data_IF_459206999647
#
_entry.id   IF_459206999647
#
_cell.length_a   1.000
_cell.length_b   1.000
_cell.length_c   1.000
_cell.angle_alpha   90.00
_cell.angle_beta   90.00
_cell.angle_gamma   90.00
#
_symmetry.space_group_name_H-M   'P 1'
#
loop_
_entity.id
_entity.type
_entity.pdbx_description
1 polymer ?
#
# COMPACT_ATOMS: atom_id res chain seq x y z
N UNK A 1 23.85 -7.60 4.32
CA UNK A 1 22.90 -7.71 3.52
C UNK A 1 22.79 -6.14 3.12
N UNK A 2 22.37 -5.37 1.49
CA UNK A 2 22.11 -4.41 1.10
C UNK A 2 20.71 -4.52 1.03
N UNK A 3 19.97 -3.50 2.11
CA UNK A 3 18.49 -3.49 1.81
C UNK A 3 17.64 -2.39 1.01
N UNK A 4 17.35 -2.89 0.33
CA UNK A 4 16.66 -1.69 -0.92
C UNK A 4 14.80 -1.37 -0.06
N UNK A 5 15.32 -0.02 -0.16
CA UNK A 5 13.82 0.59 -0.11
C UNK A 5 13.07 1.39 -0.72
N UNK A 6 11.37 0.48 -0.17
CA UNK A 6 10.88 0.62 -1.54
C UNK A 6 9.66 1.79 -1.05
N UNK A 7 9.23 2.49 -1.59
CA UNK A 7 8.00 3.36 -1.97
C UNK A 7 6.54 2.94 -2.28
N UNK A 8 5.36 3.34 -1.70
CA UNK A 8 4.75 3.41 -3.04
C UNK A 8 4.66 4.08 -4.14
N UNK A 9 4.00 3.64 -4.97
CA UNK A 9 3.93 3.84 -6.29
C UNK A 9 3.06 5.10 -6.40
N UNK A 10 3.45 6.47 -5.80
CA UNK A 10 3.19 7.47 -5.73
C UNK A 10 4.21 8.57 -5.89
N UNK A 11 4.20 9.78 -6.44
CA UNK A 11 4.81 10.73 -6.58
C UNK A 11 5.97 11.17 -5.10
N UNK A 12 6.59 9.92 -4.34
CA UNK A 12 7.66 9.96 -3.30
C UNK A 12 9.26 9.92 -4.03
N UNK A 13 9.68 10.97 -3.04
CA UNK A 13 11.13 10.71 -3.43
C UNK A 13 11.67 9.85 -2.88
N UNK A 14 12.82 9.18 -2.98
CA UNK A 14 13.46 8.38 -1.86
C UNK A 14 13.59 8.20 -0.17
N UNK A 15 13.46 9.66 0.60
CA UNK A 15 12.94 9.92 1.94
C UNK A 15 11.87 9.95 2.22
N UNK A 16 10.26 9.19 1.52
CA UNK A 16 9.99 9.05 1.56
C UNK A 16 9.11 9.51 2.70
N UNK A 17 8.47 11.10 2.61
CA UNK A 17 8.30 11.93 3.72
C UNK A 17 8.89 12.08 4.88
N UNK A 18 10.38 11.50 5.06
CA UNK A 18 11.13 11.01 6.15
C UNK A 18 11.38 10.02 6.62
N UNK A 19 10.34 9.40 6.67
CA UNK A 19 10.62 8.05 7.32
C UNK A 19 11.73 7.33 6.80
N UNK A 20 11.98 6.87 5.36
CA UNK A 20 13.05 6.24 4.66
C UNK A 20 14.00 6.69 4.80
N UNK A 21 14.00 7.59 4.91
CA UNK A 21 15.17 8.73 5.30
C UNK A 21 15.86 8.23 7.47
N UNK A 22 15.14 8.47 7.49
CA UNK A 22 15.40 8.04 9.21
C UNK A 22 15.48 6.29 9.46
N UNK A 23 15.00 5.42 8.91
CA UNK A 23 15.10 4.46 8.76
C UNK A 23 16.31 3.81 7.88
N UNK A 24 16.60 3.99 7.18
CA UNK A 24 18.20 4.04 6.08
C UNK A 24 19.73 4.14 7.48
N UNK A 25 19.16 5.92 7.92
CA UNK A 25 20.27 6.62 8.74
C UNK A 25 19.88 5.46 9.92
N UNK A 26 19.13 5.08 10.48
CA UNK A 26 19.56 4.07 11.84
C UNK A 26 19.87 2.97 11.55
N UNK A 27 19.55 1.66 10.27
CA UNK A 27 20.02 0.77 9.65
C UNK A 27 21.75 0.94 9.13
N UNK A 28 21.92 2.03 8.97
CA UNK A 28 23.57 2.39 8.73
C UNK A 28 24.23 2.81 10.00
N UNK A 29 23.43 3.33 11.09
CA UNK A 29 24.09 3.31 12.41
C UNK A 29 24.05 1.89 12.64
N UNK A 30 23.56 0.85 12.80
CA UNK A 30 23.85 -0.40 12.87
C UNK A 30 24.54 -1.26 12.18
N UNK A 31 25.51 -0.49 10.79
CA UNK A 31 25.99 -1.61 10.75
C UNK A 31 25.69 -2.01 8.83
N UNK A 32 24.62 -1.90 8.56
CA UNK A 32 23.80 -2.57 7.31
C UNK A 32 24.01 -1.68 6.14
N UNK A 33 23.84 -1.77 5.02
CA UNK A 33 23.87 -1.20 3.91
C UNK A 33 22.57 -0.74 3.80
N UNK A 34 22.34 0.09 2.95
CA UNK A 34 20.86 0.85 2.40
C UNK A 34 20.61 1.48 1.34
N UNK A 35 19.92 0.81 0.42
CA UNK A 35 20.16 1.52 -1.28
C UNK A 35 18.17 2.15 -1.35
N UNK A 36 17.99 3.87 -1.69
CA UNK A 36 16.73 4.52 -1.57
C UNK A 36 17.40 4.95 -3.14
N UNK A 37 16.05 5.34 -4.29
CA UNK A 37 15.78 5.64 -5.01
C UNK A 37 14.35 6.37 -5.05
N UNK A 38 14.61 7.63 -6.11
CA UNK A 38 13.63 8.25 -6.43
C UNK A 38 12.13 7.21 -7.21
N UNK A 39 11.32 7.23 -7.01
CA UNK A 39 10.46 6.29 -8.16
C UNK A 39 10.33 7.20 -9.11
N UNK A 40 9.66 6.50 -10.40
CA UNK A 40 9.76 7.32 -12.02
C UNK A 40 8.50 8.07 -11.54
N UNK A 41 7.48 7.85 -11.26
CA UNK A 41 6.29 9.48 -11.00
C UNK A 41 7.22 10.48 -9.81
N UNK A 42 8.00 10.37 -9.55
CA UNK A 42 8.60 11.55 -8.63
C UNK A 42 9.90 12.01 -9.52
N UNK A 43 10.82 11.84 -10.28
CA UNK A 43 11.68 11.95 -11.03
C UNK A 43 10.84 12.39 -12.54
N UNK A 44 9.23 12.40 -12.55
CA UNK A 44 9.21 13.11 -13.47
C UNK A 44 8.72 14.76 -13.18
N UNK A 45 8.09 14.38 -12.33
CA UNK A 45 8.03 15.85 -11.67
C UNK A 45 9.33 16.81 -11.29
N UNK A 46 10.19 16.17 -11.01
CA UNK A 46 11.50 17.12 -10.83
C UNK A 46 12.12 17.73 -12.67
N UNK A 47 11.86 16.52 -13.43
CA UNK A 47 12.00 17.38 -14.99
C UNK A 47 11.17 18.19 -15.30
N UNK A 48 9.91 18.35 -15.03
CA UNK A 48 9.58 19.76 -14.91
C UNK A 48 7.43 18.86 -15.81
N UNK A 49 7.87 17.83 -15.76
CA UNK A 49 6.49 16.88 -16.11
C UNK A 49 5.55 17.07 -15.31
N UNK A 50 4.22 16.22 -15.79
CA UNK A 50 3.27 16.16 -15.04
C UNK A 50 3.49 15.04 -14.60
N UNK A 51 3.46 13.88 -13.39
CA UNK A 51 3.54 13.33 -12.58
C UNK A 51 2.65 12.18 -12.49
N UNK A 52 3.25 11.01 -13.39
CA UNK A 52 2.24 10.47 -13.87
C UNK A 52 1.57 9.36 -12.79
N UNK A 53 0.55 10.51 -12.43
CA UNK A 53 -0.33 10.10 -11.32
C UNK A 53 -0.92 9.50 -12.01
N UNK A 54 -2.12 8.17 -11.27
CA UNK A 54 -3.20 7.43 -11.70
C UNK A 54 -2.72 6.51 -13.23
N UNK A 55 -1.08 6.41 -13.64
CA UNK A 55 -0.61 5.82 -14.61
C UNK A 55 0.36 5.55 -14.11
N UNK A 56 0.94 5.56 -13.11
CA UNK A 56 1.96 4.59 -12.66
C UNK A 56 1.78 3.52 -11.87
N UNK A 57 1.43 1.98 -11.85
CA UNK A 57 0.88 1.22 -11.16
C UNK A 57 2.12 0.46 -10.19
N UNK A 58 1.33 -0.14 -9.39
CA UNK A 58 2.61 -1.43 -8.70
C UNK A 58 3.22 -2.24 -9.35
N UNK A 59 2.94 -2.54 -10.92
CA UNK A 59 3.37 -3.51 -11.53
C UNK A 59 4.43 -2.76 -12.08
N UNK A 60 4.48 -1.15 -12.46
CA UNK A 60 5.75 -0.73 -13.55
C UNK A 60 6.92 -0.04 -12.17
N UNK A 61 5.99 -0.22 -10.86
CA UNK A 61 7.11 -0.20 -9.74
C UNK A 61 7.83 -1.34 -9.26
N UNK A 62 7.46 -2.23 -9.58
CA UNK A 62 7.94 -3.70 -9.27
C UNK A 62 8.80 -3.99 -10.40
N UNK A 63 8.96 -3.20 -11.86
CA UNK A 63 10.03 -2.98 -12.75
C UNK A 63 11.08 -2.32 -12.42
N UNK A 64 10.54 -1.30 -12.32
CA UNK A 64 11.80 -0.31 -11.56
C UNK A 64 12.70 -0.57 -10.22
N UNK A 65 11.95 -1.29 -9.13
CA UNK A 65 12.38 -2.60 -8.32
C UNK A 65 13.68 -3.59 -8.92
N UNK A 66 12.72 -4.12 -9.87
CA UNK A 66 14.00 -4.88 -10.65
C UNK A 66 14.99 -4.26 -11.58
N UNK A 67 15.35 -2.81 -12.00
CA UNK A 67 16.21 -2.35 -12.64
C UNK A 67 17.50 -2.02 -11.72
N UNK A 68 16.78 -1.64 -10.61
CA UNK A 68 17.49 -1.04 -9.59
C UNK A 68 17.95 -2.39 -8.75
N UNK A 69 17.08 -4.00 -8.68
CA UNK A 69 18.32 -4.75 -7.98
C UNK A 69 18.93 -5.25 -8.93
N UNK A 70 18.90 -5.36 -10.83
CA UNK A 70 19.86 -5.71 -11.57
C UNK A 70 21.05 -4.30 -11.42
N UNK A 71 21.20 -2.98 -11.40
CA UNK A 71 21.71 -2.43 -10.97
C UNK A 71 22.86 -2.63 -9.66
N UNK A 72 22.54 -3.28 -8.98
CA UNK A 72 23.11 -3.32 -7.67
C UNK A 72 23.90 -4.69 -7.97
N UNK A 73 23.78 -5.67 -8.70
CA UNK A 73 24.22 -6.57 -9.09
C UNK A 73 25.46 -6.13 -10.10
N UNK A 74 25.08 -5.43 -11.12
CA UNK A 74 26.17 -5.22 -12.28
C UNK A 74 27.53 -3.88 -11.17
N UNK A 75 27.16 -4.00 -10.25
CA UNK A 75 28.28 -3.04 -9.81
C UNK A 75 29.21 -3.78 -8.66
N UNK A 76 30.52 -4.04 -9.43
CA UNK A 76 31.44 -4.52 -8.26
C UNK A 76 31.22 -4.60 -6.95
N UNK A 77 31.00 -3.33 -6.50
CA UNK A 77 31.54 -3.42 -5.06
C UNK A 77 30.04 -3.58 -3.92
N UNK A 78 29.34 -4.25 -5.07
CA UNK A 78 27.83 -4.52 -4.44
C UNK A 78 27.47 -6.16 -4.64
N UNK A 79 27.88 -6.68 -5.81
CA UNK A 79 27.30 -7.98 -6.85
C UNK A 79 27.25 -8.90 -5.93
N UNK A 80 28.36 -9.22 -5.06
CA UNK A 80 28.94 -10.49 -4.17
C UNK A 80 27.56 -10.35 -3.04
N UNK A 81 27.16 -8.91 -2.30
CA UNK A 81 26.25 -8.83 -1.14
C UNK A 81 24.92 -9.56 -1.41
N UNK A 82 24.38 -10.38 -0.67
CA UNK A 82 22.37 -10.43 -0.20
C UNK A 82 21.95 -9.29 -0.59
N UNK A 83 20.90 -9.43 -1.08
CA UNK A 83 19.88 -8.13 -1.00
C UNK A 83 18.93 -8.57 -0.34
N UNK A 84 18.30 -7.40 0.89
CA UNK A 84 17.25 -7.44 0.97
C UNK A 84 16.36 -7.01 0.77
N UNK A 85 14.56 -6.50 0.74
CA UNK A 85 13.70 -5.29 0.58
C UNK A 85 13.04 -5.17 1.39
N UNK A 86 12.76 -4.09 1.35
CA UNK A 86 11.92 -3.46 2.46
C UNK A 86 10.80 -2.59 1.55
N UNK A 87 9.61 -2.67 1.76
CA UNK A 87 8.51 -2.78 1.35
C UNK A 87 7.77 -1.55 2.18
N UNK A 88 7.18 -0.31 2.44
CA UNK A 88 6.13 0.15 3.17
C UNK A 88 4.81 0.10 2.48
N UNK A 89 3.79 -0.30 3.22
CA UNK A 89 2.51 0.09 2.65
C UNK A 89 2.47 -0.48 1.27
N UNK A 90 1.15 0.15 0.20
CA UNK A 90 1.61 -0.65 -0.92
C UNK A 90 3.26 -0.84 -1.53
N UNK A 91 4.20 -0.13 -1.00
CA UNK A 91 5.67 -0.24 -1.41
C UNK A 91 5.97 -1.96 -0.99
N UNK A 92 5.14 -2.14 0.11
CA UNK A 92 5.25 -3.67 -0.01
C UNK A 92 4.62 -4.69 -0.52
N UNK A 93 3.38 -4.24 -1.78
CA UNK A 93 3.27 -4.66 -2.11
C UNK A 93 4.12 -5.11 -3.08
N UNK A 94 4.42 -3.91 -3.50
CA UNK A 94 5.70 -3.64 -5.11
C UNK A 94 7.00 -4.99 -4.83
N UNK A 95 7.46 -4.74 -3.62
CA UNK A 95 8.75 -6.04 -2.74
C UNK A 95 7.56 -7.55 -3.06
N UNK A 96 6.71 -7.57 -2.80
CA UNK A 96 5.91 -9.45 -3.19
C UNK A 96 5.45 -9.19 -4.13
N UNK A 97 5.61 -8.38 -5.23
CA UNK A 97 5.60 -8.44 -6.24
C UNK A 97 6.85 -9.22 -6.91
N UNK A 98 8.17 -8.49 -7.26
CA UNK A 98 9.73 -8.65 -7.26
C UNK A 98 9.71 -10.22 -6.70
N UNK A 99 9.61 -9.92 -5.21
CA UNK A 99 10.29 -10.97 -5.07
C UNK A 99 9.68 -12.21 -5.29
N UNK A 100 8.23 -12.36 -5.85
CA UNK A 100 7.51 -13.59 -6.42
C UNK A 100 8.50 -14.10 -7.67
N UNK A 101 8.85 -13.24 -8.21
CA UNK A 101 9.68 -13.78 -9.91
C UNK A 101 11.34 -13.37 -9.31
N UNK A 102 12.01 -13.11 -8.51
CA UNK A 102 13.19 -12.76 -8.34
C UNK A 102 13.83 -13.28 -7.17
N UNK A 103 14.64 -14.47 -7.38
CA UNK A 103 15.42 -14.87 -6.22
C UNK A 103 16.57 -14.09 -6.11
N UNK A 104 16.88 -13.36 -6.40
CA UNK A 104 17.94 -12.64 -5.92
C UNK A 104 17.73 -11.57 -4.79
N UNK A 105 16.49 -11.42 -4.43
CA UNK A 105 15.44 -11.08 -3.24
C UNK A 105 15.94 -11.98 -2.32
N UNK A 106 16.66 -11.97 -1.03
CA UNK A 106 17.48 -12.92 -0.21
C UNK A 106 16.57 -13.01 1.37
N UNK A 107 15.79 -12.14 1.74
CA UNK A 107 14.90 -10.94 2.69
C UNK A 107 13.99 -10.34 2.33
N UNK A 108 12.52 -10.23 2.89
CA UNK A 108 11.91 -9.38 2.71
C UNK A 108 11.29 -9.24 3.46
N UNK A 109 11.35 -8.03 3.65
CA UNK A 109 10.57 -7.03 5.03
C UNK A 109 9.37 -6.09 4.76
N UNK A 110 8.24 -6.40 5.13
CA UNK A 110 6.55 -5.85 5.03
C UNK A 110 6.32 -5.23 6.02
N UNK A 111 6.38 -3.89 5.91
CA UNK A 111 6.48 -2.68 6.96
C UNK A 111 4.09 -1.89 6.44
N UNK A 112 3.68 -2.84 7.37
CA UNK A 112 2.15 -1.97 6.89
C UNK A 112 1.37 -1.88 5.86
N UNK A 113 1.93 -3.80 4.86
CA UNK A 113 2.27 -3.86 3.81
C UNK A 113 -0.17 -4.34 3.37
N UNK A 114 -0.38 -3.82 2.37
CA UNK A 114 -1.45 -5.20 2.31
C UNK A 114 -1.62 -6.46 2.06
N UNK A 115 -2.45 -7.09 3.16
CA UNK A 115 -2.27 -8.35 2.86
C UNK A 115 -3.48 -9.00 2.83
N UNK A 116 -4.79 -8.31 2.29
CA UNK A 116 -5.86 -9.00 1.84
C UNK A 116 -5.58 -8.22 0.58
N UNK A 117 -7.03 -8.65 -0.46
CA UNK A 117 -7.38 -8.86 -1.72
C UNK A 117 -7.30 -7.31 -1.80
N UNK A 118 -6.78 -6.44 -3.25
CA UNK A 118 -7.36 -5.05 -3.38
C UNK A 118 -8.75 -4.33 -3.41
N UNK A 119 -10.08 -5.55 -3.39
CA UNK A 119 -11.33 -5.13 -2.96
C UNK A 119 -11.95 -4.77 -1.86
N UNK A 120 -11.20 -5.65 -1.14
CA UNK A 120 -10.90 -5.35 0.42
C UNK A 120 -10.66 -4.08 1.26
N UNK A 121 -9.10 -4.19 0.77
CA UNK A 121 -8.76 -2.30 0.75
C UNK A 121 -9.12 -1.54 0.48
N UNK A 122 -9.51 -1.76 -0.99
CA UNK A 122 -10.47 -0.09 -0.81
C UNK A 122 -11.97 0.09 -0.57
N UNK A 123 -12.71 -1.19 0.18
CA UNK A 123 -13.87 -0.92 0.78
C UNK A 123 -13.78 -0.24 2.37
N UNK A 124 -11.99 -1.12 3.04
CA UNK A 124 -12.10 -0.56 4.30
C UNK A 124 -11.60 1.12 4.05
N UNK A 125 -10.61 1.31 3.33
CA UNK A 125 -10.61 2.53 3.22
C UNK A 125 -11.30 3.49 2.65
N UNK A 126 -12.08 3.16 2.08
CA UNK A 126 -13.70 4.15 2.12
C UNK A 126 -14.20 3.68 2.68
N UNK A 127 -14.86 3.07 4.00
CA UNK A 127 -15.13 3.10 4.95
C UNK A 127 -15.31 4.07 6.12
N UNK A 128 -13.47 3.83 6.29
CA UNK A 128 -13.10 4.84 7.71
C UNK A 128 -13.26 5.71 7.48
N UNK A 129 -13.02 6.38 6.33
CA UNK A 129 -13.39 7.80 5.72
C UNK A 129 -14.99 8.19 5.56
N UNK A 130 -15.69 7.63 5.54
CA UNK A 130 -17.67 7.75 5.28
C UNK A 130 -17.82 7.28 7.05
N UNK A 131 -17.57 6.92 7.39
CA UNK A 131 -17.77 6.33 8.84
C UNK A 131 -18.39 7.57 9.33
N UNK A 132 -17.79 8.37 9.80
CA UNK A 132 -18.44 9.88 10.43
C UNK A 132 -19.92 10.72 9.84
N UNK A 133 -19.42 10.28 8.31
CA UNK A 133 -21.17 10.85 7.47
C UNK A 133 -22.26 9.80 8.20
N UNK A 134 -21.85 8.48 8.47
CA UNK A 134 -23.56 7.53 8.84
C UNK A 134 -23.50 7.99 10.14
N UNK A 135 -23.38 8.98 10.63
CA UNK A 135 -24.12 9.05 11.98
C UNK A 135 -25.51 9.98 11.41
N UNK A 136 -25.43 10.14 10.50
CA UNK A 136 -26.15 11.47 9.97
C UNK A 136 -27.70 11.09 9.15
N UNK A 137 -27.54 9.11 9.27
CA UNK A 137 -28.39 8.50 8.01
C UNK A 137 -28.69 7.31 9.35
N UNK A 138 -29.67 6.36 9.06
CA UNK A 138 -30.78 5.22 9.22
C UNK A 138 -29.86 4.15 9.21
N UNK A 139 -29.86 3.51 9.81
CA UNK A 139 -29.05 1.70 9.92
C UNK A 139 -29.16 1.65 7.98
N UNK A 140 -30.89 1.56 7.66
CA UNK A 140 -31.27 0.64 5.91
C UNK A 140 -30.14 2.15 5.00
N UNK A 141 -30.44 3.79 4.88
CA UNK A 141 -29.71 4.34 4.20
C UNK A 141 -27.77 4.05 4.22
N UNK A 142 -27.36 4.01 5.57
CA UNK A 142 -26.28 3.19 5.70
C UNK A 142 -25.84 2.07 5.17
N UNK A 143 -26.39 0.94 5.07
CA UNK A 143 -26.28 -0.16 4.28
C UNK A 143 -26.59 0.03 3.38
N UNK A 144 -27.28 0.75 2.49
CA UNK A 144 -27.26 0.89 0.99
C UNK A 144 -26.04 1.57 0.52
N UNK A 145 -25.33 2.29 1.80
CA UNK A 145 -24.50 3.13 0.96
C UNK A 145 -23.14 2.72 1.12
N UNK A 146 -22.83 1.49 2.06
CA UNK A 146 -22.18 0.11 2.16
C UNK A 146 -22.06 -0.39 1.03
N UNK A 147 -23.53 -1.16 0.66
CA UNK A 147 -23.58 -1.74 -0.16
C UNK A 147 -23.54 -1.51 -1.76
N UNK A 148 -22.91 -0.31 -1.95
CA UNK A 148 -23.08 0.57 -2.91
C UNK A 148 -21.10 0.36 -3.12
N UNK A 149 -20.41 0.88 -2.22
CA UNK A 149 -18.96 0.77 -1.87
C UNK A 149 -18.40 -0.31 -2.46
N UNK A 150 -19.24 -1.60 -1.61
CA UNK A 150 -19.07 -3.12 -1.84
C UNK A 150 -19.08 -3.64 -3.55
N UNK A 151 -19.85 -2.99 -3.96
CA UNK A 151 -20.38 -3.32 -5.70
C UNK A 151 -19.34 -2.84 -6.41
N UNK A 152 -18.81 -0.87 -5.99
CA UNK A 152 -17.84 -0.17 -7.08
C UNK A 152 -16.39 -1.75 -6.89
N UNK A 153 -15.93 -1.68 -5.24
CA UNK A 153 -14.80 -2.91 -5.16
C UNK A 153 -14.66 -4.01 -6.37
N UNK A 154 -16.45 -4.57 -6.07
CA UNK A 154 -16.16 -6.22 -6.60
C UNK A 154 -16.28 -5.79 -8.23
N UNK A 155 -16.81 -5.04 -8.68
CA UNK A 155 -16.93 -5.11 -10.04
C UNK A 155 -15.48 -4.81 -10.72
N UNK A 156 -14.89 -3.52 -9.56
CA UNK A 156 -13.24 -3.07 -10.40
C UNK A 156 -12.24 -4.34 -10.17
N UNK A 157 -12.64 -4.92 -9.33
CA UNK A 157 -11.64 -6.03 -8.69
C UNK A 157 -12.17 -7.36 -10.20
N UNK A 158 -12.93 -7.65 -10.38
CA UNK A 158 -13.58 -9.01 -11.19
C UNK A 158 -13.52 -8.75 -12.71
N UNK A 159 -13.66 -7.27 -13.07
CA UNK A 159 -13.50 -7.50 -14.59
C UNK A 159 -12.09 -6.37 -15.13
N UNK A 160 -11.18 -7.80 -15.52
CA UNK A 160 -9.69 -7.52 -16.01
C UNK A 160 -9.49 -6.41 -16.61
N UNK A 161 -10.23 -6.05 -17.61
CA UNK A 161 -10.28 -4.78 -18.61
C UNK A 161 -10.92 -3.69 -18.42
N UNK A 162 -10.56 -2.56 -18.18
CA UNK A 162 -10.62 -1.76 -17.70
C UNK A 162 -12.01 -0.97 -18.56
N UNK A 163 -11.86 -0.67 -19.59
CA UNK A 163 -12.96 -0.05 -19.99
C UNK A 163 -14.70 -0.72 -19.96
N UNK A 164 -14.25 -1.94 -20.07
CA UNK A 164 -15.42 -3.00 -19.37
C UNK A 164 -16.20 -2.63 -17.83
N UNK A 165 -15.03 -2.78 -16.96
CA UNK A 165 -14.87 -2.40 -15.85
C UNK A 165 -15.82 -1.09 -15.67
N UNK A 166 -15.30 0.14 -15.93
CA UNK A 166 -16.74 1.37 -16.00
C UNK A 166 -17.33 1.26 -16.88
N UNK A 167 -18.02 0.48 -17.71
CA UNK A 167 -19.57 0.18 -18.08
C UNK A 167 -19.91 -0.62 -17.29
N UNK A 168 -19.64 -1.40 -16.74
CA UNK A 168 -20.50 -2.13 -15.56
C UNK A 168 -20.49 -1.36 -14.46
N UNK A 169 -19.69 -0.92 -14.42
CA UNK A 169 -19.83 0.53 -12.94
C UNK A 169 -20.73 1.02 -13.13
N UNK A 170 -20.77 1.74 -14.11
CA UNK A 170 -21.73 2.69 -14.82
C UNK A 170 -23.37 2.61 -14.74
N UNK A 171 -23.40 0.96 -15.38
CA UNK A 171 -24.96 0.41 -15.33
C UNK A 171 -25.16 -0.08 -13.74
N UNK A 172 -24.03 -0.05 -13.05
CA UNK A 172 -24.96 -0.28 -11.39
C UNK A 172 -25.20 0.17 -11.16
N UNK A 173 -24.37 2.04 -11.00
CA UNK A 173 -24.54 3.14 -10.28
C UNK A 173 -25.98 3.46 -11.02
N UNK A 174 -26.27 3.31 -12.32
CA UNK A 174 -27.40 3.74 -12.77
C UNK A 174 -28.18 3.37 -11.91
N UNK A 175 -28.51 1.95 -11.69
CA UNK A 175 -29.66 1.44 -11.14
C UNK A 175 -29.81 1.34 -9.84
N UNK A 176 -28.20 1.97 -8.83
CA UNK A 176 -28.33 1.89 -7.52
C UNK A 176 -29.27 3.53 -7.48
N UNK A 177 -28.84 4.22 -8.46
CA UNK A 177 -29.82 5.43 -8.11
C UNK A 177 -31.16 5.52 -8.51
N UNK A 178 -31.49 4.72 -9.44
CA UNK A 178 -33.13 4.76 -9.88
C UNK A 178 -33.83 3.73 -8.66
N UNK A 179 -32.70 3.25 -8.13
CA UNK A 179 -34.09 2.43 -6.33
C UNK A 179 -33.61 3.45 -5.57
N UNK A 180 -32.83 4.29 -5.19
CA UNK A 180 -32.58 5.26 -4.09
C UNK A 180 -32.01 6.69 -3.99
N UNK A 181 -32.78 6.99 -5.41
CA UNK A 181 -32.81 8.46 -5.74
C UNK A 181 -32.50 9.64 -4.87
N UNK A 182 -33.18 9.66 -4.13
CA UNK A 182 -33.71 10.29 -2.36
C UNK A 182 -32.48 10.81 -1.73
N UNK A 183 -31.75 9.29 -1.26
CA UNK A 183 -31.11 9.11 -0.48
C UNK A 183 -29.31 9.70 -1.44
N UNK A 184 -29.46 9.04 -2.20
CA UNK A 184 -28.22 9.91 -3.27
C UNK A 184 -27.88 11.05 -3.71
N UNK A 185 -29.26 11.21 -3.78
CA UNK A 185 -29.43 13.11 -4.10
C UNK A 185 -28.88 14.00 -2.59
N UNK A 186 -29.10 13.60 -1.41
CA UNK A 186 -29.38 14.35 -0.19
C UNK A 186 -27.81 13.88 0.67
N UNK A 187 -27.01 12.67 -0.04
CA UNK A 187 -25.63 12.30 0.72
C UNK A 187 -24.85 12.62 -0.87
N UNK A 188 -24.85 12.83 -1.96
CA UNK A 188 -23.85 13.08 -2.63
C UNK A 188 -24.27 14.81 -3.50
N UNK A 189 -24.90 15.18 -3.07
CA UNK A 189 -25.22 16.91 -3.31
C UNK A 189 -25.31 16.53 -4.82
N UNK A 190 -25.88 15.81 -5.66
CA UNK A 190 -26.12 15.55 -7.10
C UNK A 190 -27.88 15.57 -7.02
N UNK A 191 -28.43 16.01 -8.28
CA UNK A 191 -29.53 16.24 -8.81
C UNK A 191 -29.85 15.31 -9.85
N UNK A 192 -29.00 14.63 -10.62
CA UNK A 192 -29.38 14.28 -11.96
C UNK A 192 -28.81 12.47 -11.33
N UNK A 193 -28.88 11.18 -12.64
CA UNK A 193 -28.50 9.76 -12.44
C UNK A 193 -27.62 9.95 -13.47
N UNK A 194 -27.09 10.87 -14.22
CA UNK A 194 -25.88 11.40 -15.05
C UNK A 194 -24.50 11.68 -14.21
N UNK A 195 -25.52 12.98 -13.59
CA UNK A 195 -24.80 13.92 -12.36
C UNK A 195 -23.48 12.79 -11.43
N UNK A 196 -24.35 11.54 -11.15
CA UNK A 196 -24.05 10.78 -9.72
C UNK A 196 -22.95 9.81 -10.44
N UNK A 197 -23.97 9.07 -11.72
CA UNK A 197 -23.05 8.00 -12.17
C UNK A 197 -21.68 8.59 -12.65
N UNK A 198 -21.71 9.67 -13.25
CA UNK A 198 -19.93 10.45 -13.50
C UNK A 198 -19.82 10.68 -12.24
N UNK A 199 -20.04 11.16 -11.63
CA UNK A 199 -18.88 10.98 -9.81
C UNK A 199 -18.62 10.15 -9.36
N UNK A 200 -19.42 8.58 -9.66
CA UNK A 200 -18.57 7.74 -9.08
C UNK A 200 -17.84 7.04 -10.44
N UNK A 201 -17.68 7.18 -11.52
CA UNK A 201 -16.83 6.51 -12.37
C UNK A 201 -15.65 7.31 -12.91
N UNK A 202 -15.89 8.66 -12.92
CA UNK A 202 -14.69 9.25 -13.26
C UNK A 202 -13.60 9.09 -12.90
N UNK A 203 -13.46 8.96 -11.60
CA UNK A 203 -11.95 8.90 -10.99
C UNK A 203 -11.24 7.67 -11.58
N UNK A 204 -12.03 6.31 -11.59
CA UNK A 204 -11.23 5.23 -12.63
C UNK A 204 -11.29 5.33 -13.85
N UNK A 205 -11.45 6.32 -14.37
CA UNK A 205 -11.52 6.02 -15.64
C UNK A 205 -9.90 6.28 -16.17
N UNK A 206 -9.23 7.57 -15.79
CA UNK A 206 -8.01 7.71 -15.97
C UNK A 206 -6.79 7.34 -14.35
N UNK A 207 -7.14 6.53 -13.59
CA UNK A 207 -6.20 6.33 -12.94
C UNK A 207 -6.36 4.62 -12.80
N UNK A 208 -4.91 4.35 -13.36
CA UNK A 208 -4.34 2.57 -13.44
C UNK A 208 -4.16 2.11 -12.43
N UNK A 209 -3.52 3.16 -11.65
CA UNK A 209 -2.88 2.84 -10.08
C UNK A 209 -4.05 2.49 -9.41
N UNK A 210 -5.40 2.91 -9.56
CA UNK A 210 -6.10 2.36 -8.06
C UNK A 210 -6.85 1.37 -8.83
N UNK A 211 -6.95 1.14 -9.87
CA UNK A 211 -7.64 -0.32 -10.39
C UNK A 211 -6.73 -1.15 -10.52
N UNK A 212 -5.50 -1.12 -10.34
CA UNK A 212 -4.37 -2.07 -10.49
C UNK A 212 -4.06 -2.41 -8.76
N UNK A 213 -4.55 -1.65 -7.80
CA UNK A 213 -5.04 -1.42 -6.55
C UNK A 213 -5.87 -2.64 -5.81
N UNK A 214 -6.68 -2.15 -6.53
CA UNK A 214 -8.53 -2.96 -6.69
C UNK A 214 -8.42 -4.01 -6.67
N UNK A 215 -7.39 -4.22 -7.92
CA UNK A 215 -7.25 -6.27 -8.48
C UNK A 215 -6.30 -6.78 -7.62
N UNK A 216 -5.36 -5.76 -6.78
CA UNK A 216 -3.95 -6.36 -6.44
C UNK A 216 -4.53 -8.09 -5.75
N UNK A 217 -4.04 -9.33 -5.43
CA UNK A 217 -4.12 -10.04 -4.76
C UNK A 217 -2.73 -10.69 -4.33
N UNK A 218 -2.65 -10.38 -3.24
CA UNK A 218 -0.98 -10.98 -2.15
C UNK A 218 -1.11 -12.52 -2.36
N UNK A 219 -1.74 -12.94 -2.62
CA UNK A 219 -1.80 -14.51 -2.18
C UNK A 219 -1.58 -15.23 -3.86
N UNK A 220 -1.62 -14.49 -5.12
CA UNK A 220 -1.22 -14.71 -6.31
C UNK A 220 0.35 -14.89 -6.19
N UNK A 221 0.90 -13.92 -5.21
CA UNK A 221 2.41 -13.93 -5.66
C UNK A 221 2.99 -13.98 -4.37
N UNK A 222 2.88 -14.28 -2.91
CA UNK A 222 3.42 -14.76 -2.10
C UNK A 222 3.55 -16.41 -1.94
N UNK A 223 2.81 -16.84 -2.72
CA UNK A 223 2.58 -18.94 -3.00
C UNK A 223 4.18 -19.14 -3.41
N UNK A 224 4.75 -18.31 -3.94
CA UNK A 224 5.94 -18.18 -5.04
C UNK A 224 7.30 -18.22 -3.92
N UNK A 225 7.14 -17.25 -3.23
CA UNK A 225 8.37 -16.58 -2.63
C UNK A 225 8.77 -17.10 -1.53
N UNK A 226 10.13 -17.77 -1.62
CA UNK A 226 11.06 -18.69 -0.47
C UNK A 226 12.15 -18.05 0.66
N UNK A 227 12.38 -16.69 0.16
CA UNK A 227 12.84 -16.02 1.46
C UNK A 227 12.65 -15.95 2.20
N UNK A 228 13.36 -15.81 3.38
CA UNK A 228 12.70 -14.89 5.08
C UNK A 228 12.09 -14.43 4.98
N UNK A 229 10.99 -13.76 5.33
CA UNK A 229 9.97 -12.78 5.39
C UNK A 229 10.03 -12.08 6.78
N UNK A 230 9.98 -11.06 6.99
CA UNK A 230 9.86 -10.08 8.20
C UNK A 230 8.33 -9.22 8.18
N UNK A 231 7.51 -9.13 8.93
CA UNK A 231 6.14 -8.59 8.86
C UNK A 231 6.02 -7.83 9.93
N UNK A 232 5.47 -6.44 10.03
CA UNK A 232 5.13 -5.63 10.65
C UNK A 232 4.09 -4.81 10.78
N UNK A 233 2.96 -4.52 11.42
CA UNK A 233 2.31 -3.70 11.95
C UNK A 233 1.95 -3.03 12.70
N UNK A 234 1.36 -1.90 12.58
CA UNK A 234 0.90 -0.94 13.46
C UNK A 234 -0.03 -0.83 13.76
N UNK A 235 -0.53 -1.29 15.53
CA UNK A 235 -2.08 -1.09 16.28
C UNK A 235 -3.04 -0.52 15.65
N UNK A 236 -2.45 1.32 15.68
CA UNK A 236 -3.43 2.42 16.00
C UNK A 236 -2.94 2.59 14.33
N UNK A 237 -3.06 2.13 13.27
CA UNK A 237 -3.00 1.95 11.85
C UNK A 237 -4.44 2.46 11.80
N UNK A 238 -4.98 3.20 10.95
CA UNK A 238 -5.88 4.18 10.25
C UNK A 238 -6.38 3.85 8.93
N UNK A 239 -5.28 3.47 8.23
CA UNK A 239 -5.56 3.42 6.59
C UNK A 239 -5.68 1.49 6.42
N UNK A 240 -4.89 0.64 7.36
CA UNK A 240 -5.24 -0.76 6.85
C UNK A 240 -5.58 -1.47 8.47
N UNK A 241 -6.68 -1.88 8.34
CA UNK A 241 -6.77 -3.01 9.66
C UNK A 241 -6.07 -4.01 9.69
N UNK A 242 -4.40 -3.45 11.03
CA UNK A 242 -3.87 -4.14 11.27
C UNK A 242 -3.96 -5.93 11.37
N UNK A 243 -5.48 -6.44 12.07
CA UNK A 243 -5.52 -7.46 12.44
C UNK A 243 -5.74 -8.43 11.37
N UNK A 244 -6.61 -8.07 10.20
CA UNK A 244 -7.02 -8.66 8.63
C UNK A 244 -5.79 -8.43 8.09
N UNK A 245 -5.12 -7.65 7.79
CA UNK A 245 -3.94 -7.58 6.69
C UNK A 245 -2.30 -8.45 7.13
N UNK A 246 -2.37 -9.00 8.64
CA UNK A 246 -1.54 -9.82 9.29
C UNK A 246 -1.77 -11.02 8.82
N UNK A 247 -3.02 -10.83 9.49
CA UNK A 247 -3.91 -12.90 9.19
C UNK A 247 -3.48 -12.72 7.25
N UNK A 248 -3.95 -12.04 6.82
CA UNK A 248 -4.12 -12.24 5.29
C UNK A 248 -2.76 -12.82 4.85
N UNK A 249 -1.42 -12.61 5.37
CA UNK A 249 -0.20 -12.81 5.12
C UNK A 249 0.12 -14.06 5.41
N UNK A 250 -0.03 -14.14 7.07
CA UNK A 250 0.19 -15.74 7.83
C UNK A 250 -0.49 -16.62 7.09
N UNK A 251 -1.53 -16.66 7.47
CA UNK A 251 -2.41 -17.72 6.83
C UNK A 251 -2.32 -17.75 5.18
N UNK A 252 -1.99 -17.12 4.46
CA UNK A 252 -1.29 -17.48 2.99
C UNK A 252 0.09 -18.12 3.16
N UNK A 253 1.20 -17.73 3.82
CA UNK A 253 2.29 -18.26 4.09
C UNK A 253 1.83 -19.48 4.84
N UNK A 254 1.35 -19.91 5.56
CA UNK A 254 1.09 -21.09 5.92
C UNK A 254 0.64 -22.18 5.54
N UNK A 255 -0.71 -21.84 4.38
CA UNK A 255 -1.54 -22.26 3.56
C UNK A 255 -0.45 -22.92 2.00
N UNK A 256 0.74 -22.16 1.88
CA UNK A 256 1.80 -22.46 0.99
C UNK A 256 2.88 -23.20 1.86
N UNK A 257 2.31 -23.46 2.94
CA UNK A 257 3.88 -24.65 3.44
C UNK A 257 5.27 -23.41 4.10
N UNK A 258 4.83 -22.18 3.65
CA UNK A 258 6.17 -20.76 3.84
C UNK A 258 6.46 -20.79 5.50
N UNK A 259 7.44 -21.52 5.87
CA UNK A 259 7.20 -21.33 7.77
C UNK A 259 8.53 -20.47 8.16
N UNK A 260 9.22 -19.89 6.96
CA UNK A 260 10.18 -19.08 7.40
C UNK A 260 10.04 -17.80 7.66
N UNK A 261 8.94 -17.18 7.92
CA UNK A 261 8.33 -15.91 8.53
C UNK A 261 8.49 -15.33 10.27
N UNK A 262 8.33 -14.34 10.16
CA UNK A 262 8.77 -13.26 11.47
C UNK A 262 7.48 -12.35 11.62
N UNK A 263 6.64 -12.32 12.43
CA UNK A 263 5.23 -10.96 12.62
C UNK A 263 5.07 -11.07 13.71
N UNK A 264 4.75 -9.16 13.48
CA UNK A 264 4.79 -8.71 14.69
C UNK A 264 3.49 -7.25 14.77
N UNK A 265 2.78 -6.70 15.50
CA UNK A 265 2.35 -5.96 15.93
C UNK A 265 2.50 -4.90 17.12
N UNK A 266 2.71 -3.62 15.98
CA UNK A 266 3.41 -2.41 17.31
C UNK A 266 2.51 -1.64 17.76
N UNK A 267 2.47 -1.51 19.74
CA UNK A 267 1.65 -1.00 20.26
C UNK A 267 2.13 0.84 19.94
N UNK A 268 1.01 1.43 19.98
CA UNK A 268 1.14 2.98 20.13
C UNK A 268 1.26 3.58 19.03
N UNK A 269 1.78 2.88 17.76
CA UNK A 269 2.00 2.84 16.03
C UNK A 269 0.93 3.59 15.64
N UNK A 270 1.20 4.41 14.34
CA UNK A 270 -0.09 4.68 13.12
C UNK A 270 1.00 4.28 12.03
N UNK A 271 0.20 4.57 11.06
CA UNK A 271 0.98 3.65 9.83
C UNK A 271 1.95 3.67 9.25
N UNK A 272 3.14 5.15 9.68
CA UNK A 272 4.12 5.14 9.47
C UNK A 272 5.04 5.24 10.65
N UNK A 273 4.70 4.32 11.62
CA UNK A 273 5.36 4.06 12.92
C UNK A 273 5.78 4.98 13.65
N UNK A 274 5.19 5.92 13.61
CA UNK A 274 5.06 7.13 14.49
C UNK A 274 4.44 6.64 15.89
N UNK A 275 4.78 7.20 17.17
CA UNK A 275 3.60 7.17 18.09
C UNK A 275 3.17 7.82 17.86
N UNK A 276 1.70 7.90 18.67
CA UNK A 276 0.02 8.25 18.32
C UNK A 276 -0.17 9.76 18.72
N UNK A 277 0.69 10.31 19.61
CA UNK A 277 0.41 11.56 19.55
C UNK A 277 0.56 12.32 18.60
N UNK A 278 1.38 12.19 17.73
CA UNK A 278 1.50 13.34 16.23
C UNK A 278 0.75 12.57 15.04
N UNK A 279 -0.71 12.80 15.46
CA UNK A 279 -1.63 11.98 15.08
C UNK A 279 -2.06 13.44 13.98
N UNK A 280 -1.45 13.15 12.63
CA UNK A 280 -1.70 14.22 11.26
C UNK A 280 -2.10 13.17 10.63
N UNK A 281 -3.22 12.96 9.69
CA UNK A 281 -3.88 12.01 8.46
C UNK A 281 -2.89 12.09 7.36
N UNK A 282 -2.19 11.36 7.23
CA UNK A 282 -1.39 11.12 5.86
C UNK A 282 -1.30 11.70 4.70
N UNK A 283 -2.76 12.44 4.79
CA UNK A 283 -2.87 13.49 3.62
C UNK A 283 -2.20 14.90 4.09
N UNK A 284 -1.91 15.24 4.77
CA UNK A 284 -1.39 16.56 6.00
C UNK A 284 0.17 15.95 5.93
N UNK A 285 0.86 15.25 6.38
CA UNK A 285 2.20 14.77 6.34
C UNK A 285 2.57 14.65 5.01
N UNK A 286 1.81 14.47 3.99
CA UNK A 286 2.40 14.18 2.37
C UNK A 286 2.66 15.97 1.90
N UNK A 287 1.82 17.34 2.64
CA UNK A 287 2.36 17.80 2.20
C UNK A 287 2.66 19.00 3.07
N UNK A 288 3.35 18.41 4.10
CA UNK A 288 4.54 19.22 5.03
C UNK A 288 5.79 19.63 4.63
N UNK A 289 6.25 20.25 4.16
CA UNK A 289 7.36 20.62 3.81
C UNK A 289 8.70 20.43 4.37
N UNK A 290 8.13 20.42 6.07
CA UNK A 290 9.47 19.88 6.30
C UNK A 290 8.81 19.03 7.56
N UNK A 291 7.76 18.30 8.25
CA UNK A 291 7.41 17.72 9.31
C UNK A 291 9.18 16.89 9.90
N UNK A 292 9.02 17.37 10.81
CA UNK A 292 10.19 16.16 11.82
C UNK A 292 9.19 14.84 12.10
N UNK A 293 9.84 13.98 11.63
CA UNK A 293 9.03 12.69 12.02
C UNK A 293 9.06 12.57 13.87
N UNK A 294 8.12 12.50 14.50
CA UNK A 294 8.37 11.90 15.85
C UNK A 294 8.78 10.48 15.78
N UNK A 295 9.86 10.21 16.02
CA UNK A 295 10.54 8.83 15.93
C UNK A 295 10.85 8.68 17.09
N UNK A 296 9.35 7.87 18.24
CA UNK A 296 9.72 7.77 19.24
C UNK A 296 9.62 6.26 19.64
N UNK A 297 9.20 5.83 20.81
CA UNK A 297 8.93 4.19 20.81
C UNK A 297 8.63 3.21 20.08
N UNK A 298 7.35 3.60 19.39
CA UNK A 298 6.68 2.85 18.17
C UNK A 298 7.92 2.26 16.99
N UNK A 299 9.18 3.53 16.10
CA UNK A 299 9.98 3.20 15.62
C UNK A 299 11.12 2.52 16.03
N UNK A 300 11.81 3.20 17.56
CA UNK A 300 12.47 2.34 17.89
C UNK A 300 12.17 0.91 18.27
N UNK A 301 10.91 0.58 18.39
CA UNK A 301 10.48 -1.25 18.56
C UNK A 301 10.38 -1.80 17.43
N UNK A 302 10.13 -1.32 16.12
CA UNK A 302 10.71 -1.46 14.90
C UNK A 302 12.06 -2.03 14.34
N UNK A 303 12.52 -0.71 14.61
CA UNK A 303 14.17 -1.02 14.09
C UNK A 303 14.48 -1.71 14.65
N UNK A 304 14.57 -2.15 16.60
CA UNK A 304 14.90 -3.50 17.12
C UNK A 304 14.74 -4.69 16.75
N UNK A 305 13.69 -4.67 16.44
CA UNK A 305 13.07 -6.17 15.98
C UNK A 305 13.58 -6.53 14.25
N UNK A 306 13.52 -5.17 13.37
CA UNK A 306 14.24 -5.52 12.37
C UNK A 306 15.96 -6.05 12.65
N UNK A 307 16.45 -5.36 13.55
CA UNK A 307 18.03 -5.42 13.25
C UNK A 307 17.96 -6.85 14.15
N UNK A 308 17.58 -7.44 15.14
CA UNK A 308 17.49 -8.58 15.56
C UNK A 308 17.14 -9.67 14.61
N UNK A 309 15.98 -9.31 13.90
CA UNK A 309 15.59 -10.59 12.74
C UNK A 309 16.79 -10.63 11.75
N UNK A 310 16.87 -9.31 11.09
CA UNK A 310 18.11 -9.26 10.21
C UNK A 310 19.60 -10.44 10.77
N UNK A 311 20.03 -10.25 11.93
CA UNK A 311 21.22 -10.99 12.31
C UNK A 311 20.76 -12.54 12.24
N UNK A 312 19.68 -12.75 12.68
CA UNK A 312 19.15 -14.59 12.58
C UNK A 312 19.04 -15.12 11.53
N UNK A 313 18.43 -14.45 10.46
CA UNK A 313 17.79 -14.52 9.29
C UNK A 313 18.73 -14.75 8.23
N UNK A 314 20.18 -14.17 8.44
CA UNK A 314 21.32 -14.57 7.41
C UNK A 314 22.46 -15.38 8.22
N UNK A 315 21.87 -15.71 8.89
CA UNK A 315 22.31 -17.49 9.14
C UNK A 315 21.28 -18.84 8.52
#
# INVERSE_FOLDING_TARGET
PILVLVTPPQAFNRDYVGFFKALSDSLNRKGYTTFRYDNRSYSDTLQGNQPHEGRYTMYDAADDLHDALAFLKSDERFASHPVGVIGHSEGGSVAIIEASRNTEVKQLLLLATMGVKGEQVYYEQIMSRLTPFFKWHSYSESNILRYMIYRIARILASEPRDKQAIKELQKEMAKIYQQHASLINSSFGVQTQQEFVKSQTEPFKNDARLLAATRYNPEKYLQSIRCPIFIAYAKNDNLLNYIEHQKGIECTLLKYQHFNFFSIAIDDANHSFEDQESYLPLYVSVHRKESKLYLGQAFTTLLDNITKWLQISTN
#
